data_IF_586307670905
#
_entry.id   IF_586307670905
#
_cell.length_a   1.000
_cell.length_b   1.000
_cell.length_c   1.000
_cell.angle_alpha   90.00
_cell.angle_beta   90.00
_cell.angle_gamma   90.00
#
_symmetry.space_group_name_H-M   'P 1'
#
loop_
_entity.id
_entity.type
_entity.pdbx_description
1 polymer ?
#
# COMPACT_ATOMS: atom_id res chain seq x y z
N UNK A 1 5.11 13.18 -52.53
CA UNK A 1 4.58 11.48 -52.09
C UNK A 1 5.13 11.47 -50.89
N UNK A 2 6.93 11.85 -50.54
CA UNK A 2 7.79 11.47 -49.41
C UNK A 2 7.65 12.12 -47.93
N UNK A 3 7.21 13.53 -48.03
CA UNK A 3 7.36 14.28 -47.30
C UNK A 3 5.95 13.54 -46.20
N UNK A 4 4.66 13.06 -46.49
CA UNK A 4 3.60 12.94 -45.59
C UNK A 4 3.68 11.58 -44.89
N UNK A 5 4.90 10.93 -45.96
CA UNK A 5 4.55 9.33 -44.88
C UNK A 5 6.00 9.60 -44.00
N UNK A 6 6.48 10.60 -43.76
CA UNK A 6 7.61 10.65 -42.73
C UNK A 6 6.79 11.23 -41.63
N UNK A 7 5.75 12.12 -41.53
CA UNK A 7 4.79 13.08 -40.51
C UNK A 7 4.05 11.88 -39.86
N UNK A 8 3.56 11.05 -40.22
CA UNK A 8 2.98 10.07 -39.56
C UNK A 8 3.55 8.59 -38.90
N UNK A 9 5.41 8.46 -39.22
CA UNK A 9 6.07 7.92 -38.88
C UNK A 9 6.97 8.17 -37.27
N UNK A 10 6.60 9.83 -37.67
CA UNK A 10 7.14 10.64 -36.44
C UNK A 10 6.46 10.50 -35.29
N UNK A 11 4.68 10.24 -35.62
CA UNK A 11 3.54 10.51 -34.82
C UNK A 11 3.67 9.46 -34.06
N UNK A 12 3.42 8.43 -35.26
CA UNK A 12 4.17 6.88 -34.30
C UNK A 12 5.05 6.59 -32.85
N UNK A 13 6.06 6.92 -33.53
CA UNK A 13 7.30 6.50 -32.53
C UNK A 13 6.81 7.48 -31.38
N UNK A 14 6.35 8.99 -31.55
CA UNK A 14 6.40 9.65 -30.04
C UNK A 14 4.97 8.70 -29.10
N UNK A 15 3.95 8.55 -30.02
CA UNK A 15 3.08 7.57 -29.10
C UNK A 15 3.64 6.19 -28.55
N UNK A 16 4.96 5.78 -29.13
CA UNK A 16 5.03 4.69 -28.51
C UNK A 16 6.25 4.96 -27.50
N UNK A 17 6.84 5.82 -27.34
CA UNK A 17 8.09 6.77 -26.21
C UNK A 17 7.20 7.04 -24.94
N UNK A 18 6.24 7.21 -25.43
CA UNK A 18 5.00 7.79 -23.59
C UNK A 18 4.47 6.93 -23.22
N UNK A 19 4.99 5.52 -23.71
CA UNK A 19 4.14 4.18 -23.27
C UNK A 19 5.43 3.28 -22.03
N UNK A 20 6.72 3.84 -22.13
CA UNK A 20 7.64 3.30 -21.17
C UNK A 20 7.62 5.03 -19.71
N UNK A 21 6.85 5.30 -19.32
CA UNK A 21 7.42 5.42 -17.69
C UNK A 21 7.07 4.77 -17.22
N UNK A 22 8.02 3.52 -16.75
CA UNK A 22 8.42 2.74 -15.69
C UNK A 22 8.60 3.68 -14.80
N UNK A 23 7.20 3.40 -13.67
CA UNK A 23 7.88 4.46 -12.63
C UNK A 23 8.48 3.13 -11.53
N UNK A 24 9.95 3.59 -11.64
CA UNK A 24 10.57 2.52 -10.88
C UNK A 24 9.87 2.64 -9.36
N UNK A 25 9.33 1.93 -9.23
CA UNK A 25 8.92 1.61 -7.65
C UNK A 25 10.05 0.72 -7.04
N UNK A 26 9.88 -0.18 -6.07
CA UNK A 26 10.33 -1.38 -5.29
C UNK A 26 9.85 -2.27 -5.94
N UNK A 27 10.54 -3.61 -6.44
CA UNK A 27 9.75 -4.84 -7.20
C UNK A 27 8.80 -5.34 -6.10
N UNK A 28 8.26 -6.41 -6.34
CA UNK A 28 7.51 -7.43 -5.82
C UNK A 28 7.97 -8.27 -5.56
N UNK A 29 8.01 -8.57 -3.83
CA UNK A 29 8.54 -10.03 -3.19
C UNK A 29 7.23 -10.92 -3.85
N UNK A 30 7.74 -12.35 -3.57
CA UNK A 30 7.00 -13.56 -3.63
C UNK A 30 7.52 -14.26 -2.30
N UNK A 31 8.07 -14.06 -1.72
CA UNK A 31 8.50 -15.04 -0.39
C UNK A 31 7.26 -15.37 0.75
N UNK A 32 6.21 -14.40 1.09
CA UNK A 32 5.23 -14.19 1.67
C UNK A 32 4.52 -13.73 0.76
N UNK A 33 3.06 -14.58 0.72
CA UNK A 33 2.11 -14.21 0.03
C UNK A 33 1.37 -13.10 0.70
N UNK A 34 1.20 -11.83 -0.39
CA UNK A 34 -0.33 -10.85 0.17
C UNK A 34 -1.53 -11.35 0.14
N UNK A 35 -1.57 -11.01 1.30
CA UNK A 35 -3.55 -11.34 1.35
C UNK A 35 -3.82 -10.24 2.09
N UNK A 36 -4.50 -8.98 1.38
CA UNK A 36 -5.48 -7.64 2.11
C UNK A 36 -6.19 -8.69 3.02
N UNK A 37 -6.14 -8.43 4.95
CA UNK A 37 -7.35 -8.41 5.19
C UNK A 37 -8.31 -7.78 4.67
N UNK A 38 -9.48 -8.55 4.74
CA UNK A 38 -10.96 -7.86 4.69
C UNK A 38 -11.52 -6.69 5.36
N UNK A 39 -12.26 -5.53 4.94
CA UNK A 39 -13.12 -4.64 5.94
C UNK A 39 -14.14 -4.46 5.24
N UNK A 40 -15.34 -4.07 5.10
CA UNK A 40 -16.21 -4.05 4.83
C UNK A 40 -16.70 -2.47 5.52
N UNK A 41 -16.83 -1.35 4.63
CA UNK A 41 -17.64 -0.37 4.91
C UNK A 41 -19.18 0.26 4.15
N UNK A 42 -19.40 1.31 4.55
CA UNK A 42 -20.91 1.65 3.89
C UNK A 42 -20.66 2.84 3.13
N UNK A 43 -21.33 3.32 1.89
CA UNK A 43 -22.07 4.21 0.96
C UNK A 43 -23.53 4.50 1.78
N UNK A 44 -23.41 5.45 1.92
CA UNK A 44 -24.76 6.21 2.73
C UNK A 44 -25.48 7.62 1.47
N UNK A 45 -26.39 7.38 1.22
CA UNK A 45 -27.41 8.32 0.81
C UNK A 45 -28.48 9.10 1.50
N UNK A 46 -28.74 10.09 1.12
CA UNK A 46 -30.27 11.31 2.06
C UNK A 46 -31.15 10.02 2.22
N UNK A 47 -31.90 10.21 3.24
CA UNK A 47 -32.35 9.61 3.90
C UNK A 47 -31.90 8.33 4.69
N UNK A 48 -30.92 7.70 5.14
CA UNK A 48 -30.36 6.80 6.14
C UNK A 48 -29.97 5.65 5.47
N UNK A 49 -30.32 5.31 3.73
CA UNK A 49 -30.19 4.00 2.90
C UNK A 49 -28.61 4.03 3.05
N UNK A 50 -28.05 2.80 3.28
CA UNK A 50 -26.58 2.47 3.28
C UNK A 50 -26.72 0.92 2.31
N UNK A 51 -25.15 1.20 1.80
CA UNK A 51 -24.97 0.13 0.96
C UNK A 51 -23.78 -0.62 1.48
N UNK A 52 -23.29 -1.59 1.65
CA UNK A 52 -22.48 -2.30 2.10
C UNK A 52 -21.45 -2.82 1.01
N UNK A 53 -20.02 -2.18 1.06
CA UNK A 53 -19.03 -2.24 0.25
C UNK A 53 -17.90 -3.70 0.73
N UNK A 54 -18.13 -4.17 -0.06
CA UNK A 54 -16.83 -5.12 0.18
C UNK A 54 -15.20 -4.45 -0.01
N UNK A 55 -14.47 -4.38 1.06
CA UNK A 55 -12.90 -3.52 0.91
C UNK A 55 -11.78 -4.19 1.59
N UNK A 56 -10.62 -3.89 1.66
CA UNK A 56 -9.71 -4.77 2.49
C UNK A 56 -8.68 -3.22 3.17
N UNK A 57 -7.49 -3.99 3.55
CA UNK A 57 -6.52 -3.16 4.02
C UNK A 57 -5.06 -3.48 3.86
N UNK A 58 -4.62 -2.39 3.22
CA UNK A 58 -3.27 -3.29 2.87
C UNK A 58 -2.42 -2.12 3.90
N UNK A 59 -1.13 -3.16 4.62
CA UNK A 59 -0.09 -2.55 5.39
C UNK A 59 0.90 -1.65 4.26
N UNK A 60 1.35 -0.34 5.32
CA UNK A 60 1.90 0.57 4.52
C UNK A 60 3.44 0.27 4.54
N UNK A 61 4.23 0.33 3.29
CA UNK A 61 5.20 -0.21 2.70
C UNK A 61 6.76 -0.10 3.37
N UNK A 62 6.83 0.78 4.75
CA UNK A 62 7.82 1.15 5.61
C UNK A 62 8.07 -0.28 6.67
N UNK A 63 6.98 -0.66 6.82
CA UNK A 63 6.98 -2.28 7.67
C UNK A 63 7.03 -3.11 7.31
N UNK A 64 7.26 -3.28 5.79
CA UNK A 64 7.49 -4.66 4.77
C UNK A 64 8.55 -4.86 5.08
N UNK A 65 8.98 -6.22 4.49
CA UNK A 65 10.39 -7.02 4.46
C UNK A 65 10.62 -6.24 3.22
N UNK A 66 11.95 -5.39 3.34
CA UNK A 66 12.79 -5.19 1.67
C UNK A 66 13.78 -5.68 1.75
N UNK A 67 14.36 -7.16 0.69
CA UNK A 67 15.04 -7.87 0.39
C UNK A 67 15.39 -7.80 -0.91
N UNK A 68 16.53 -8.38 -1.37
CA UNK A 68 17.03 -8.53 -2.77
C UNK A 68 15.94 -9.06 -3.13
N UNK A 69 16.27 -8.93 -4.85
CA UNK A 69 15.22 -9.62 -5.77
C UNK A 69 15.86 -11.00 -5.86
N UNK A 70 15.05 -12.20 -5.86
CA UNK A 70 15.94 -13.37 -5.89
C UNK A 70 16.29 -14.26 -4.77
N UNK A 71 16.77 -13.11 -3.64
CA UNK A 71 17.17 -13.58 -2.58
C UNK A 71 16.79 -13.03 -1.25
N UNK A 72 17.10 -14.14 0.28
CA UNK A 72 16.62 -13.41 1.16
C UNK A 72 17.36 -12.49 1.99
N UNK A 73 18.44 -11.76 1.09
CA UNK A 73 19.61 -11.10 1.55
C UNK A 73 18.74 -9.62 1.64
N UNK A 74 18.73 -9.13 3.25
CA UNK A 74 18.28 -8.23 3.27
C UNK A 74 18.50 -6.75 2.99
N UNK A 75 17.90 -5.73 1.88
CA UNK A 75 18.52 -4.45 1.18
C UNK A 75 17.92 -3.63 2.50
N UNK A 76 17.59 -4.11 3.43
CA UNK A 76 17.22 -3.17 4.66
C UNK A 76 17.22 -3.58 6.10
N UNK A 77 17.73 -3.32 7.11
CA UNK A 77 18.60 -4.13 8.09
C UNK A 77 18.20 -3.50 9.65
N UNK A 78 17.15 -3.16 10.71
CA UNK A 78 16.92 -2.07 11.77
C UNK A 78 17.11 -0.38 11.12
N UNK A 79 17.69 -0.18 10.90
CA UNK A 79 17.76 1.34 10.29
C UNK A 79 18.96 1.66 9.28
N UNK A 80 19.53 0.85 8.97
CA UNK A 80 20.86 0.28 7.86
C UNK A 80 20.02 -0.08 6.55
N UNK A 81 20.23 1.04 5.28
CA UNK A 81 20.68 -0.20 3.87
C UNK A 81 21.98 -0.66 3.78
N UNK A 82 21.74 -2.04 3.01
CA UNK A 82 22.89 -2.88 2.46
C UNK A 82 23.65 -2.01 1.17
N UNK A 83 24.33 -1.23 1.57
CA UNK A 83 25.12 -0.35 0.56
C UNK A 83 25.63 -1.61 -0.70
N UNK A 84 26.05 -2.64 -0.67
CA UNK A 84 26.74 -3.71 -1.57
C UNK A 84 24.94 -3.69 -2.74
N UNK A 85 23.63 -3.75 -2.01
CA UNK A 85 22.63 -3.67 -2.77
C UNK A 85 22.36 -2.56 -3.48
N UNK A 86 22.01 -1.56 -2.56
CA UNK A 86 21.74 -0.46 -2.56
C UNK A 86 23.10 0.82 -3.10
N UNK A 87 23.44 0.74 -3.43
CA UNK A 87 24.47 1.59 -3.45
C UNK A 87 24.01 2.98 -4.71
N UNK A 88 22.86 3.27 -4.82
CA UNK A 88 22.01 4.36 -5.72
C UNK A 88 20.34 3.62 -5.00
N UNK A 89 19.63 5.30 -5.39
CA UNK A 89 18.56 5.08 -4.75
C UNK A 89 17.87 4.18 -6.24
N UNK A 90 18.07 4.41 -7.53
CA UNK A 90 18.08 4.01 -8.22
C UNK A 90 17.71 2.25 -8.35
N UNK A 91 19.13 1.21 -8.53
CA UNK A 91 19.48 0.60 -7.83
C UNK A 91 18.66 -0.51 -6.75
N UNK A 92 18.62 0.43 -5.65
CA UNK A 92 18.22 -0.32 -4.62
C UNK A 92 16.64 -0.66 -4.88
N UNK A 93 15.84 0.78 -5.62
CA UNK A 93 14.09 0.60 -6.36
C UNK A 93 14.11 -0.90 -7.15
N UNK A 94 15.41 -1.03 -8.26
CA UNK A 94 15.79 -2.11 -9.14
C UNK A 94 15.82 -3.28 -8.76
N UNK A 95 16.55 -3.71 -7.83
CA UNK A 95 17.15 -4.73 -7.20
C UNK A 95 16.17 -5.17 -5.41
N UNK A 96 15.92 -4.24 -5.10
CA UNK A 96 14.93 -4.49 -3.69
C UNK A 96 13.69 -4.56 -4.23
N UNK A 97 12.96 -5.83 -3.36
CA UNK A 97 11.88 -6.38 -3.30
C UNK A 97 10.09 -5.72 -2.24
N UNK A 98 9.29 -4.96 -1.72
CA UNK A 98 8.33 -5.13 -1.11
C UNK A 98 7.87 -6.33 -0.75
N UNK A 99 8.20 -7.67 0.16
CA UNK A 99 7.68 -8.62 0.41
C UNK A 99 5.90 -8.87 1.43
N UNK A 100 4.85 -9.82 1.15
CA UNK A 100 4.13 -10.09 1.81
C UNK A 100 3.91 -9.55 2.77
N UNK A 101 3.10 -9.66 3.51
CA UNK A 101 2.72 -9.52 5.59
C UNK A 101 2.07 -10.34 6.02
N UNK A 102 2.25 -11.23 7.19
CA UNK A 102 1.77 -11.60 7.64
C UNK A 102 1.25 -10.75 9.16
N UNK A 103 0.08 -10.09 8.84
CA UNK A 103 -0.63 -9.26 9.13
C UNK A 103 -0.87 -9.57 11.05
N UNK A 104 -1.36 -10.60 11.00
CA UNK A 104 -1.47 -11.33 12.33
C UNK A 104 -0.72 -11.18 13.29
N UNK A 105 0.11 -12.34 12.73
CA UNK A 105 1.42 -12.58 13.41
C UNK A 105 2.24 -12.09 13.60
N UNK A 106 2.59 -11.28 12.67
CA UNK A 106 4.15 -10.25 12.84
C UNK A 106 3.59 -8.45 13.08
N UNK A 107 2.23 -7.93 12.92
CA UNK A 107 2.04 -7.01 13.14
C UNK A 107 0.73 -6.63 13.85
N UNK A 108 0.28 -7.47 14.23
CA UNK A 108 -1.07 -7.62 15.11
C UNK A 108 -2.09 -6.66 14.40
N UNK A 109 -2.25 -6.71 13.36
CA UNK A 109 -3.27 -6.49 12.51
C UNK A 109 -4.54 -7.58 12.25
N UNK A 110 -5.64 -7.37 12.66
CA UNK A 110 -6.81 -8.57 12.14
C UNK A 110 -7.91 -7.32 12.16
N UNK A 111 -9.19 -8.08 11.51
CA UNK A 111 -10.07 -7.39 10.86
C UNK A 111 -11.33 -8.00 11.35
N UNK A 112 -12.27 -7.80 11.32
CA UNK A 112 -13.57 -8.38 11.69
C UNK A 112 -14.69 -8.12 10.93
N UNK A 113 -15.49 -8.48 9.64
CA UNK A 113 -16.57 -7.32 9.23
C UNK A 113 -16.25 -6.01 9.06
N UNK A 114 -16.97 -5.09 9.83
CA UNK A 114 -16.40 -4.13 9.31
C UNK A 114 -15.50 -3.05 10.80
N UNK A 115 -14.88 -3.72 11.48
CA UNK A 115 -13.66 -3.63 11.93
C UNK A 115 -12.91 -4.57 12.05
N UNK A 116 -11.59 -3.00 12.42
CA UNK A 116 -10.13 -3.41 12.09
C UNK A 116 -9.31 -3.12 13.44
N UNK A 117 -8.91 -4.12 14.08
CA UNK A 117 -8.48 -3.55 15.44
C UNK A 117 -6.53 -3.79 15.03
N UNK A 118 -5.86 -2.53 15.69
CA UNK A 118 -4.19 -2.63 15.51
C UNK A 118 -3.94 -2.41 16.50
N UNK A 119 -2.69 -4.17 16.97
CA UNK A 119 -2.27 -3.53 18.44
C UNK A 119 -0.99 -2.89 18.18
N UNK A 120 -0.32 -2.18 19.33
CA UNK A 120 0.36 -1.61 19.33
C UNK A 120 2.02 -2.31 19.25
N UNK A 121 1.99 -3.15 19.61
CA UNK A 121 3.65 -4.14 19.72
C UNK A 121 3.27 -5.97 20.29
N UNK A 122 3.96 -5.92 18.68
CA UNK A 122 4.06 -7.47 18.30
C UNK A 122 4.92 -8.00 18.10
N UNK A 123 5.89 -8.73 18.94
CA UNK A 123 7.26 -9.50 19.13
C UNK A 123 8.43 -8.09 19.10
N UNK A 124 8.86 -7.95 18.09
CA UNK A 124 9.65 -6.60 18.19
C UNK A 124 9.16 -5.41 16.97
N UNK A 125 8.05 -6.08 16.39
CA UNK A 125 7.35 -4.67 15.92
C UNK A 125 6.94 -3.90 16.32
N UNK A 126 6.66 -2.41 16.48
CA UNK A 126 6.07 -1.28 16.93
C UNK A 126 5.13 -0.33 15.87
N UNK A 127 3.57 -0.36 16.46
CA UNK A 127 2.97 0.79 15.80
C UNK A 127 2.40 -0.16 14.32
N UNK A 128 1.70 0.54 13.43
CA UNK A 128 0.98 0.00 11.85
C UNK A 128 0.92 1.32 11.49
N UNK A 129 0.72 1.33 10.26
CA UNK A 129 -0.32 2.45 9.29
C UNK A 129 -0.90 1.35 8.07
N UNK A 130 -2.30 1.31 7.78
CA UNK A 130 -2.99 1.04 6.88
C UNK A 130 -3.97 1.94 5.96
N UNK A 131 -4.05 0.63 4.89
CA UNK A 131 -4.64 1.89 3.61
C UNK A 131 -5.98 1.02 3.91
N UNK A 132 -7.07 1.94 3.02
CA UNK A 132 -8.38 1.15 2.58
C UNK A 132 -7.90 0.55 1.23
N UNK A 133 -8.73 -0.10 0.51
CA UNK A 133 -8.20 -0.98 -0.46
C UNK A 133 -9.35 -1.15 -1.11
N UNK A 134 -9.60 -0.17 -2.97
CA UNK A 134 -11.08 -0.61 -3.75
C UNK A 134 -10.63 -1.66 -4.06
N UNK A 135 -9.41 -2.35 -4.70
CA UNK A 135 -9.48 -3.50 -5.15
C UNK A 135 -8.22 -3.62 -4.27
N UNK A 136 -7.11 -4.83 -4.77
CA UNK A 136 -6.22 -5.28 -4.84
C UNK A 136 -4.62 -5.18 -5.15
N UNK A 137 -4.97 -3.44 -5.86
CA UNK A 137 -4.36 -2.56 -6.52
C UNK A 137 -4.29 -1.66 -6.23
N UNK A 138 -5.38 -1.04 -5.88
CA UNK A 138 -6.06 0.37 -5.91
C UNK A 138 -6.24 1.05 -4.36
N UNK A 139 -6.51 1.97 -3.42
CA UNK A 139 -6.73 2.64 -2.68
C UNK A 139 -8.08 3.48 -3.11
N UNK A 140 -8.98 3.11 -1.97
CA UNK A 140 -9.95 3.80 -2.04
C UNK A 140 -9.82 5.10 -1.68
N UNK A 141 -10.69 5.85 -2.93
CA UNK A 141 -10.84 7.25 -2.81
C UNK A 141 -11.83 7.64 -2.36
N UNK A 142 -11.91 8.67 -1.59
CA UNK A 142 -12.95 9.72 -1.20
C UNK A 142 -12.83 10.62 -1.26
N UNK A 143 -14.22 11.70 -2.40
CA UNK A 143 -14.91 12.61 -2.80
C UNK A 143 -15.38 13.50 -1.43
N UNK A 144 -14.94 13.67 -0.33
CA UNK A 144 -15.06 14.10 0.91
C UNK A 144 -15.87 15.53 0.75
N UNK A 145 -16.12 16.36 -0.56
CA UNK A 145 -16.27 17.73 -0.32
C UNK A 145 -17.81 17.73 -0.39
N UNK A 146 -18.80 18.15 0.34
CA UNK A 146 -19.74 18.00 0.76
C UNK A 146 -20.55 16.84 0.95
N UNK A 147 -19.74 15.73 1.19
CA UNK A 147 -20.02 14.54 1.85
C UNK A 147 -19.81 14.80 3.66
N UNK A 148 -20.26 13.47 4.25
CA UNK A 148 -19.99 13.14 5.93
C UNK A 148 -18.93 11.64 5.47
N UNK A 149 -18.01 11.85 6.80
CA UNK A 149 -17.52 10.53 6.90
C UNK A 149 -17.39 10.36 8.53
N UNK A 150 -18.01 9.04 8.67
CA UNK A 150 -18.52 8.45 10.21
C UNK A 150 -17.89 7.72 10.25
N UNK A 151 -17.38 7.43 11.80
CA UNK A 151 -16.75 5.93 12.55
C UNK A 151 -16.63 5.40 14.06
N UNK A 152 -16.85 4.73 14.31
CA UNK A 152 -17.19 4.40 15.21
C UNK A 152 -15.35 3.70 15.61
N UNK A 153 -15.19 4.04 17.13
CA UNK A 153 -13.79 3.94 17.80
C UNK A 153 -13.73 3.56 18.92
N UNK A 154 -12.81 2.53 19.56
CA UNK A 154 -12.77 2.19 20.79
C UNK A 154 -10.92 2.28 21.08
N UNK A 155 -11.05 3.31 22.23
CA UNK A 155 -9.96 3.92 22.07
C UNK A 155 -9.86 3.65 24.07
N UNK A 156 -10.32 2.45 24.70
CA UNK A 156 -10.59 2.59 26.12
C UNK A 156 -8.81 1.77 26.63
N UNK A 157 -8.27 1.21 25.52
CA UNK A 157 -7.22 0.40 25.91
C UNK A 157 -5.57 1.53 25.08
N UNK A 158 -5.86 2.74 24.70
CA UNK A 158 -5.07 3.33 24.01
C UNK A 158 -4.51 4.57 25.23
N UNK A 159 -3.50 4.80 25.95
CA UNK A 159 -3.62 5.65 27.12
C UNK A 159 -2.61 6.33 26.63
N UNK A 160 -2.54 7.46 27.57
CA UNK A 160 -1.47 8.87 27.48
C UNK A 160 -0.15 8.04 26.01
N UNK A 161 0.26 9.09 25.44
CA UNK A 161 1.76 8.67 24.92
C UNK A 161 1.66 8.14 23.65
N UNK A 162 0.18 7.02 23.46
CA UNK A 162 -0.16 7.10 22.04
C UNK A 162 -1.06 7.73 21.39
N UNK A 163 -1.03 7.61 20.04
CA UNK A 163 -1.80 7.92 18.74
C UNK A 163 -2.91 7.12 17.71
N UNK A 164 -3.92 6.72 17.90
CA UNK A 164 -4.69 5.91 16.66
C UNK A 164 -5.72 6.68 16.16
N UNK A 165 -5.05 7.00 15.29
CA UNK A 165 -5.47 7.70 13.96
C UNK A 165 -6.12 7.36 12.97
N UNK A 166 -6.57 8.01 12.59
CA UNK A 166 -7.64 7.98 11.01
C UNK A 166 -7.42 9.10 10.63
N UNK A 167 -7.11 9.32 9.32
CA UNK A 167 -7.25 10.17 8.10
C UNK A 167 -7.00 10.16 6.88
N UNK A 168 -7.13 11.45 6.29
CA UNK A 168 -7.71 11.12 4.97
C UNK A 168 -5.72 11.80 4.01
#
# INVERSE_FOLDING_TARGET
MSALNSFNMYKSALVLGSLLATASAQQIGTYTAETHPSLSWSTCKSGGSCTTNAGSITLDANWRWVHGVNTSTNCYTGNTWNTAICDSDAACAQDCALDGADYSGTYGITTSGNSLRLNFVTGSNVGSRTYLMADNTHYQIFDLLNQEFTFTVDVSNLPCGLNGALYF
#
